data_IF_622970825298
#
_entry.id   IF_622970825298
#
_cell.length_a   1.000
_cell.length_b   1.000
_cell.length_c   1.000
_cell.angle_alpha   90.00
_cell.angle_beta   90.00
_cell.angle_gamma   90.00
#
_symmetry.space_group_name_H-M   'P 1'
#
loop_
_entity.id
_entity.type
_entity.pdbx_description
1 polymer ?
#
# COMPACT_ATOMS: atom_id res chain seq x y z
N UNK A 1 -5.26 37.86 -5.86
CA UNK A 1 -4.84 37.18 -7.05
C UNK A 1 -6.04 36.05 -7.19
N UNK A 2 -7.24 35.87 -8.05
CA UNK A 2 -8.26 34.72 -8.10
C UNK A 2 -7.30 33.54 -7.73
N UNK A 3 -8.26 32.65 -7.03
CA UNK A 3 -8.00 30.89 -6.62
C UNK A 3 -8.30 30.42 -7.90
N UNK A 4 -7.49 29.29 -8.40
CA UNK A 4 -7.94 28.32 -9.31
C UNK A 4 -8.65 27.17 -8.88
N UNK A 5 -9.46 26.55 -9.53
CA UNK A 5 -9.61 25.16 -8.95
C UNK A 5 -9.13 24.14 -8.57
N UNK A 6 -7.77 24.20 -9.41
CA UNK A 6 -6.53 23.25 -8.68
C UNK A 6 -5.89 23.46 -7.51
N UNK A 7 -5.86 24.98 -7.42
CA UNK A 7 -5.51 25.49 -5.97
C UNK A 7 -6.55 25.21 -4.99
N UNK A 8 -7.59 25.26 -4.98
CA UNK A 8 -8.76 24.95 -4.39
C UNK A 8 -8.71 23.22 -3.58
N UNK A 9 -8.23 22.75 -4.84
CA UNK A 9 -8.33 20.81 -4.58
C UNK A 9 -6.81 20.54 -4.05
N UNK A 10 -6.06 21.55 -3.89
CA UNK A 10 -4.22 21.43 -3.56
C UNK A 10 -4.68 21.24 -1.80
N UNK A 11 -5.38 22.50 -1.72
CA UNK A 11 -5.73 23.01 -0.26
C UNK A 11 -6.35 22.09 0.36
N UNK A 12 -7.09 21.13 -0.24
CA UNK A 12 -8.80 20.37 -0.03
C UNK A 12 -7.42 19.11 0.22
N UNK A 13 -6.83 18.79 -0.53
CA UNK A 13 -5.34 17.55 0.13
C UNK A 13 -4.87 18.04 1.33
N UNK A 14 -4.00 18.78 1.09
CA UNK A 14 -3.20 19.57 2.17
C UNK A 14 -4.74 19.27 3.80
N UNK A 15 -5.77 19.50 4.08
CA UNK A 15 -6.53 19.58 4.93
C UNK A 15 -7.15 17.89 4.90
N UNK A 16 -6.75 17.01 3.95
CA UNK A 16 -7.24 15.95 4.26
C UNK A 16 -5.89 15.21 4.54
N UNK A 17 -4.77 15.47 4.31
CA UNK A 17 -3.60 14.89 4.58
C UNK A 17 -3.43 15.40 6.44
N UNK A 18 -3.58 16.37 6.75
CA UNK A 18 -3.74 16.74 8.16
C UNK A 18 -4.53 16.12 9.37
N UNK A 19 -6.08 15.78 8.54
CA UNK A 19 -7.26 15.13 9.38
C UNK A 19 -6.05 13.15 9.20
N UNK A 20 -5.79 12.74 8.59
CA UNK A 20 -5.01 11.47 8.50
C UNK A 20 -3.89 11.32 9.01
N UNK A 21 -3.04 12.22 9.45
CA UNK A 21 -2.40 12.49 10.61
C UNK A 21 -2.49 12.65 12.01
N UNK A 22 -3.74 13.05 12.50
CA UNK A 22 -4.46 13.17 13.48
C UNK A 22 -4.06 15.02 14.16
N UNK A 23 -4.12 15.78 13.06
CA UNK A 23 -3.69 17.08 13.36
C UNK A 23 -4.72 18.02 13.21
N UNK A 24 -5.80 17.73 12.78
CA UNK A 24 -6.82 18.15 11.86
C UNK A 24 -7.60 17.61 13.03
N UNK A 25 -8.67 17.68 13.56
CA UNK A 25 -9.93 16.85 14.42
C UNK A 25 -11.13 17.09 13.06
N UNK A 26 -11.95 16.06 13.04
CA UNK A 26 -13.21 16.24 12.14
C UNK A 26 -13.81 17.42 11.79
N UNK A 27 -14.75 18.03 12.56
CA UNK A 27 -15.43 19.36 12.73
C UNK A 27 -14.62 20.16 12.28
N UNK A 28 -12.98 20.63 12.70
CA UNK A 28 -12.13 21.58 11.76
C UNK A 28 -11.87 21.17 10.04
N UNK A 29 -12.01 20.07 10.44
CA UNK A 29 -11.59 19.44 8.54
C UNK A 29 -12.97 19.86 8.09
N UNK A 30 -14.02 19.64 8.26
CA UNK A 30 -15.13 19.79 7.26
C UNK A 30 -15.39 21.35 7.04
N UNK A 31 -15.32 22.81 8.57
CA UNK A 31 -15.08 23.61 8.48
C UNK A 31 -14.69 24.29 7.03
N UNK A 32 -13.00 24.16 7.24
CA UNK A 32 -11.39 24.44 6.54
C UNK A 32 -12.06 23.83 5.15
N UNK A 33 -12.78 22.65 5.39
CA UNK A 33 -13.45 22.53 3.49
C UNK A 33 -13.91 23.40 2.63
N UNK A 34 -14.99 23.47 3.92
CA UNK A 34 -16.03 24.40 3.17
C UNK A 34 -15.39 25.25 2.39
N UNK A 35 -15.24 26.40 3.61
CA UNK A 35 -14.57 27.15 3.33
C UNK A 35 -12.97 27.56 1.86
N UNK A 36 -12.57 26.29 2.08
CA UNK A 36 -11.77 26.31 1.10
C UNK A 36 -12.44 26.09 -0.38
N UNK A 37 -13.64 25.64 -0.39
CA UNK A 37 -14.71 25.64 -1.88
C UNK A 37 -15.26 26.90 -1.92
N UNK A 38 -15.69 27.49 -0.86
CA UNK A 38 -16.38 29.06 -0.87
C UNK A 38 -14.99 29.97 -1.47
N UNK A 39 -13.60 30.01 -1.47
CA UNK A 39 -12.55 30.96 -1.37
C UNK A 39 -12.65 30.88 -2.86
N UNK A 40 -12.51 32.44 -2.89
CA UNK A 40 -12.44 33.46 -4.66
C UNK A 40 -11.26 33.81 -4.75
N UNK A 41 -10.07 33.67 -3.59
CA UNK A 41 -9.00 34.79 -3.82
C UNK A 41 -8.02 33.90 -2.84
N UNK A 42 -6.66 33.73 -3.43
CA UNK A 42 -5.55 33.30 -2.95
C UNK A 42 -5.50 33.41 -1.04
N UNK A 43 -5.56 34.81 -1.20
CA UNK A 43 -5.51 35.32 0.13
C UNK A 43 -6.66 34.66 0.98
N UNK A 44 -7.56 34.10 1.16
CA UNK A 44 -8.42 33.14 1.72
C UNK A 44 -8.27 31.92 1.74
N UNK A 45 -7.51 31.12 0.75
CA UNK A 45 -7.07 30.26 0.68
C UNK A 45 -6.01 29.76 1.76
N UNK A 46 -4.82 30.84 1.77
CA UNK A 46 -3.67 31.03 2.85
C UNK A 46 -4.00 30.90 4.84
N UNK A 47 -4.81 31.34 5.62
CA UNK A 47 -5.07 31.04 6.76
C UNK A 47 -5.59 29.63 6.58
N UNK A 48 -6.28 28.75 6.00
CA UNK A 48 -6.91 27.39 5.99
C UNK A 48 -5.64 26.52 6.62
N UNK A 49 -4.35 26.57 5.97
CA UNK A 49 -3.63 25.94 6.02
C UNK A 49 -2.05 25.98 6.45
N UNK A 50 -2.23 27.54 6.72
CA UNK A 50 -0.75 28.18 7.51
C UNK A 50 -0.29 27.14 8.71
N UNK A 51 -1.48 26.64 9.64
CA UNK A 51 -0.90 26.19 10.38
C UNK A 51 -0.44 24.58 10.34
N UNK A 52 -0.52 24.73 9.53
CA UNK A 52 -0.08 22.90 8.94
C UNK A 52 0.62 22.42 8.12
N UNK A 53 1.45 22.02 8.20
CA UNK A 53 3.10 21.36 7.72
C UNK A 53 2.59 21.53 6.01
N UNK A 54 3.51 22.06 5.48
CA UNK A 54 3.26 22.23 3.91
C UNK A 54 3.51 20.48 3.61
N UNK A 55 2.73 20.12 2.38
CA UNK A 55 2.93 18.92 2.04
C UNK A 55 4.02 18.77 0.97
N UNK A 56 5.20 17.69 1.84
CA UNK A 56 6.28 17.92 0.98
C UNK A 56 7.81 18.81 2.28
N UNK A 57 7.08 19.58 3.06
CA UNK A 57 8.57 20.12 3.69
C UNK A 57 9.25 19.26 3.94
N UNK A 58 8.71 18.10 4.79
CA UNK A 58 9.09 17.05 5.43
C UNK A 58 9.33 15.52 4.88
N UNK A 59 10.61 16.07 4.34
CA UNK A 59 11.68 15.02 3.60
C UNK A 59 11.16 15.07 1.66
N UNK A 60 12.31 16.34 2.03
CA UNK A 60 13.12 16.18 0.39
C UNK A 60 14.23 15.28 0.51
N UNK A 61 14.21 14.27 -0.18
CA UNK A 61 15.08 13.30 -0.01
C UNK A 61 16.29 13.86 -0.45
N UNK A 62 17.04 14.01 0.46
CA UNK A 62 18.67 14.53 -0.24
C UNK A 62 19.42 13.54 -1.25
N UNK A 63 19.10 13.37 -2.68
CA UNK A 63 19.18 12.82 -3.43
C UNK A 63 20.88 11.99 -3.11
N UNK A 64 20.73 11.22 -1.93
CA UNK A 64 22.14 10.90 -2.02
C UNK A 64 22.17 9.33 -3.30
N UNK A 65 23.36 9.20 -3.52
CA UNK A 65 23.84 8.45 -4.71
C UNK A 65 23.30 7.01 -4.27
N UNK A 66 22.13 6.19 -4.93
CA UNK A 66 21.55 5.31 -4.76
C UNK A 66 22.45 3.85 -6.08
N UNK A 67 23.33 3.69 -4.62
CA UNK A 67 24.04 2.42 -4.99
C UNK A 67 23.29 1.57 -5.68
N UNK A 68 23.09 1.11 -7.43
CA UNK A 68 22.29 0.30 -7.33
C UNK A 68 22.94 -1.66 -7.15
N UNK A 69 22.54 -1.54 -5.72
CA UNK A 69 22.49 -2.79 -5.25
C UNK A 69 21.67 -3.96 -5.86
N UNK A 70 22.07 -5.04 -6.94
CA UNK A 70 21.56 -6.20 -7.38
C UNK A 70 20.28 -6.43 -6.57
N UNK A 71 19.45 -6.64 -6.94
CA UNK A 71 18.51 -6.89 -6.56
C UNK A 71 18.58 -8.70 -7.11
N UNK A 72 19.13 -9.63 -6.91
CA UNK A 72 19.08 -10.88 -6.19
C UNK A 72 19.41 -11.47 -5.83
N UNK A 73 18.21 -12.46 -5.01
CA UNK A 73 18.24 -12.95 -3.67
C UNK A 73 18.18 -12.64 -2.38
N UNK A 74 17.38 -11.31 -2.45
CA UNK A 74 17.53 -10.79 -0.56
C UNK A 74 16.01 -11.33 -0.22
N UNK A 75 15.74 -12.37 0.79
CA UNK A 75 14.61 -12.60 1.27
C UNK A 75 13.91 -10.93 1.97
N UNK A 76 12.62 -11.34 3.09
CA UNK A 76 12.05 -10.53 3.59
C UNK A 76 13.24 -9.44 4.11
N UNK A 77 14.48 -10.07 5.09
CA UNK A 77 14.91 -8.68 5.70
C UNK A 77 15.80 -7.87 4.72
N UNK A 78 15.96 -8.29 3.44
CA UNK A 78 16.67 -7.11 2.72
C UNK A 78 15.13 -6.16 2.69
N UNK A 79 14.20 -6.66 2.56
CA UNK A 79 12.96 -5.62 2.03
C UNK A 79 12.49 -4.85 3.37
N UNK A 80 13.10 -5.13 4.42
CA UNK A 80 12.82 -4.10 5.79
C UNK A 80 14.50 -3.26 5.75
N UNK A 81 13.64 -1.92 6.45
CA UNK A 81 14.59 -0.51 6.31
C UNK A 81 14.37 0.26 5.07
N UNK A 82 14.86 1.81 5.54
CA UNK A 82 14.46 2.96 4.59
C UNK A 82 13.85 3.76 4.90
N UNK A 83 13.88 4.54 4.56
CA UNK A 83 12.91 5.91 4.96
C UNK A 83 11.15 5.60 4.62
N UNK A 84 10.49 5.76 4.67
CA UNK A 84 9.28 5.71 4.50
C UNK A 84 9.01 6.69 3.18
N UNK A 85 8.18 6.30 2.08
CA UNK A 85 7.92 6.92 0.99
C UNK A 85 6.57 7.64 0.80
N UNK A 86 5.48 7.31 2.15
CA UNK A 86 4.09 7.33 2.15
C UNK A 86 3.63 6.81 3.30
N UNK A 87 3.12 8.23 4.41
CA UNK A 87 2.20 7.55 5.76
C UNK A 87 0.91 7.52 5.37
N UNK A 88 0.35 8.04 4.38
CA UNK A 88 -1.39 7.72 3.87
C UNK A 88 -1.57 7.63 2.29
N UNK A 89 -3.22 7.28 2.09
CA UNK A 89 -3.86 7.29 0.65
C UNK A 89 -5.22 7.64 1.00
N UNK A 90 -5.93 8.55 0.51
CA UNK A 90 -6.82 8.81 0.46
C UNK A 90 -7.65 9.26 -1.08
N UNK A 91 -8.99 9.10 -0.88
CA UNK A 91 -9.85 8.92 -2.10
C UNK A 91 -11.17 9.30 -1.67
N UNK A 92 -11.73 10.79 -2.13
CA UNK A 92 -12.87 10.86 -1.40
C UNK A 92 -13.71 10.52 -2.51
N UNK A 93 -13.75 11.33 -3.79
CA UNK A 93 -14.65 11.02 -5.37
C UNK A 93 -13.37 10.30 -6.26
N UNK A 94 -13.72 9.14 -6.52
CA UNK A 94 -12.46 8.24 -7.19
C UNK A 94 -11.87 7.16 -6.45
N UNK A 95 -10.43 7.12 -7.18
CA UNK A 95 -9.61 5.90 -6.00
C UNK A 95 -8.04 6.12 -6.07
N UNK A 96 -7.66 5.67 -5.44
CA UNK A 96 -6.31 5.65 -5.30
C UNK A 96 -5.33 4.12 -5.30
N UNK A 97 -4.53 3.87 -6.37
CA UNK A 97 -3.73 3.35 -5.98
C UNK A 97 -2.06 3.03 -5.44
N UNK A 98 -1.81 2.15 -4.51
CA UNK A 98 -0.17 1.99 -4.18
C UNK A 98 0.73 0.46 -4.67
N UNK A 99 0.98 0.87 -5.82
CA UNK A 99 1.50 -0.34 -6.49
C UNK A 99 3.26 -0.25 -6.55
N UNK A 100 3.69 -1.39 -6.67
CA UNK A 100 5.02 -1.02 -7.13
C UNK A 100 6.21 -0.76 -5.96
N UNK A 101 7.42 -0.69 -6.23
CA UNK A 101 8.65 -0.46 -5.51
C UNK A 101 8.32 0.92 -4.50
N UNK A 102 7.50 0.52 -3.13
CA UNK A 102 7.12 1.76 -2.63
C UNK A 102 7.55 1.17 -1.06
N UNK A 103 7.80 2.08 -0.09
CA UNK A 103 8.16 1.73 1.20
C UNK A 103 6.92 2.12 2.48
N UNK A 104 6.38 1.22 2.63
CA UNK A 104 5.46 1.07 3.75
C UNK A 104 6.35 1.42 5.59
N UNK A 105 5.31 2.94 5.64
CA UNK A 105 6.01 3.19 7.31
C UNK A 105 5.53 2.26 7.91
N UNK A 106 6.18 2.87 9.65
CA UNK A 106 5.64 1.90 10.83
C UNK A 106 4.09 2.54 10.58
N UNK A 107 3.33 3.33 10.09
CA UNK A 107 1.73 3.50 10.11
C UNK A 107 1.33 4.00 9.03
N UNK A 108 0.56 3.51 8.01
CA UNK A 108 0.36 3.70 6.66
C UNK A 108 -1.33 4.16 6.86
N UNK A 109 -2.11 5.06 6.94
CA UNK A 109 -3.42 5.12 7.10
C UNK A 109 -4.10 5.53 5.17
N UNK A 110 -4.96 4.59 5.16
CA UNK A 110 -6.08 4.63 4.02
C UNK A 110 -7.35 5.15 4.31
N UNK A 111 -7.92 5.89 3.57
CA UNK A 111 -9.28 6.43 3.71
C UNK A 111 -10.07 6.76 1.84
N UNK A 112 -11.41 5.86 2.38
CA UNK A 112 -11.81 6.28 1.15
C UNK A 112 -13.58 6.31 1.19
N UNK A 113 -13.78 7.39 0.85
CA UNK A 113 -15.55 8.00 1.02
C UNK A 113 -16.46 7.56 0.02
N UNK A 114 -16.01 8.17 -1.10
CA UNK A 114 -17.01 8.06 -2.03
C UNK A 114 -16.10 7.28 -3.37
N UNK A 115 -15.28 5.71 -3.31
CA UNK A 115 -14.88 5.23 -4.13
C UNK A 115 -14.22 4.14 -3.96
N UNK A 116 -12.77 4.04 -4.26
CA UNK A 116 -12.09 2.71 -3.72
C UNK A 116 -10.55 2.95 -3.50
N UNK A 117 -9.86 2.21 -3.18
CA UNK A 117 -7.81 2.03 -2.79
C UNK A 117 -7.77 0.72 -2.94
N UNK A 118 -6.31 0.74 -3.90
CA UNK A 118 -5.67 -0.47 -4.10
C UNK A 118 -4.28 -0.18 -3.40
N UNK A 119 -4.13 -1.44 -2.83
CA UNK A 119 -2.60 -1.16 -1.93
C UNK A 119 -2.10 -2.51 -1.89
N UNK A 120 -1.13 -2.45 -3.13
CA UNK A 120 -0.19 -3.66 -3.13
C UNK A 120 1.06 -3.96 -2.33
N UNK A 121 1.35 -4.54 -1.49
CA UNK A 121 2.40 -4.87 -0.83
C UNK A 121 2.89 -5.61 -1.55
N UNK A 122 3.00 -6.63 -2.27
CA UNK A 122 3.98 -7.82 -3.06
C UNK A 122 5.56 -7.26 -3.41
N UNK A 123 5.32 -5.82 -3.87
CA UNK A 123 6.53 -5.61 -4.24
C UNK A 123 7.38 -4.33 -3.44
N UNK A 124 6.41 -4.05 -2.48
CA UNK A 124 6.56 -2.94 -1.08
C UNK A 124 8.02 -3.30 -0.24
N UNK A 125 8.33 -2.25 -0.05
CA UNK A 125 9.64 -2.53 1.28
C UNK A 125 8.97 -2.30 2.40
N UNK A 126 9.33 -2.26 4.01
CA UNK A 126 8.90 -1.94 4.88
C UNK A 126 9.75 -0.71 5.96
N UNK A 127 9.50 -0.08 6.12
CA UNK A 127 10.71 1.15 7.38
C UNK A 127 10.90 0.17 8.17
N UNK A 128 10.31 -0.65 8.72
CA UNK A 128 10.08 -1.48 10.16
C UNK A 128 9.55 -2.72 9.44
N UNK A 129 10.08 -3.65 10.81
CA UNK A 129 9.84 -4.77 11.05
C UNK A 129 8.16 -5.09 11.46
N UNK A 130 7.49 -4.21 12.40
CA UNK A 130 5.92 -4.14 12.68
C UNK A 130 4.92 -2.92 11.79
N UNK A 131 4.06 -3.11 11.18
CA UNK A 131 3.59 -2.30 10.26
C UNK A 131 1.79 -1.95 10.91
N UNK A 132 1.26 -1.36 10.83
CA UNK A 132 0.17 -0.58 10.66
C UNK A 132 -0.76 -0.49 9.52
N UNK A 133 -1.53 -0.45 9.12
CA UNK A 133 -2.12 -0.32 7.83
C UNK A 133 -3.44 0.00 8.36
N UNK A 134 -3.77 1.02 8.43
CA UNK A 134 -5.52 1.62 8.91
C UNK A 134 -6.04 1.86 7.23
N UNK A 135 -7.45 0.99 7.48
CA UNK A 135 -7.99 1.38 6.21
C UNK A 135 -9.23 1.25 6.63
N UNK A 136 -9.71 2.81 6.13
CA UNK A 136 -11.44 3.44 6.66
C UNK A 136 -11.94 3.18 4.69
N UNK A 137 -13.24 2.91 4.66
CA UNK A 137 -14.45 2.78 3.59
C UNK A 137 -15.37 3.16 4.26
N UNK A 138 -15.71 4.40 3.81
CA UNK A 138 -17.72 4.94 4.40
C UNK A 138 -18.51 4.60 3.01
N UNK A 139 -18.19 5.00 1.71
CA UNK A 139 -19.29 4.20 1.02
C UNK A 139 -18.13 3.84 -0.59
N UNK A 140 -17.52 2.63 -0.53
CA UNK A 140 -16.53 2.09 -1.47
C UNK A 140 -16.03 0.83 -0.85
N UNK A 141 -15.15 0.12 -1.81
CA UNK A 141 -14.22 -0.51 -1.22
C UNK A 141 -12.12 -0.69 -1.43
N UNK A 142 -11.89 -1.13 -0.47
CA UNK A 142 -10.63 -1.17 -0.34
C UNK A 142 -10.01 -2.50 -0.66
N UNK A 143 -8.76 -2.72 -1.69
CA UNK A 143 -8.16 -3.50 -1.57
C UNK A 143 -6.95 -4.00 -1.10
N UNK A 144 -6.53 -4.17 -0.72
CA UNK A 144 -5.17 -4.91 0.04
C UNK A 144 -4.82 -6.65 -0.59
N UNK A 145 -4.02 -6.01 -1.05
CA UNK A 145 -3.19 -7.53 -2.09
C UNK A 145 -1.61 -7.46 -1.58
N UNK A 146 -1.39 -9.04 -0.80
CA UNK A 146 -0.11 -9.16 0.13
C UNK A 146 0.20 -10.36 -0.57
N UNK A 147 1.65 -10.89 -0.72
CA UNK A 147 2.28 -12.08 -0.65
C UNK A 147 1.50 -13.24 0.50
N UNK A 148 1.80 -14.35 -0.17
CA UNK A 148 1.16 -15.70 0.63
C UNK A 148 2.14 -16.44 1.63
N UNK A 149 3.28 -15.50 1.90
CA UNK A 149 4.20 -15.30 3.08
C UNK A 149 4.77 -14.81 3.17
N UNK A 150 3.45 -13.62 3.94
CA UNK A 150 4.01 -12.28 4.39
C UNK A 150 2.87 -12.91 5.78
N UNK A 151 3.68 -12.29 7.40
CA UNK A 151 2.95 -12.64 8.80
C UNK A 151 1.68 -11.40 8.52
N UNK A 152 0.69 -11.85 7.91
CA UNK A 152 -0.93 -10.34 8.05
C UNK A 152 -2.09 -11.09 8.57
N UNK A 153 -1.98 -9.80 9.49
CA UNK A 153 -3.05 -9.74 11.38
C UNK A 153 -4.32 -9.05 10.37
N UNK A 154 -5.44 -9.77 10.27
CA UNK A 154 -6.88 -8.44 10.00
C UNK A 154 -7.59 -8.69 11.19
N UNK A 155 -7.84 -6.89 10.93
CA UNK A 155 -8.73 -6.75 12.26
C UNK A 155 -9.41 -5.66 12.03
N UNK A 156 -10.67 -5.61 11.59
CA UNK A 156 -11.53 -4.94 11.14
C UNK A 156 -13.03 -4.95 11.65
N UNK A 157 -13.96 -3.73 11.20
CA UNK A 157 -15.28 -4.16 11.53
C UNK A 157 -15.78 -3.88 10.60
N UNK A 158 -16.67 -4.11 9.73
CA UNK A 158 -17.92 -4.04 8.60
C UNK A 158 -19.32 -4.19 9.48
N UNK A 159 -19.96 -2.60 8.97
CA UNK A 159 -21.32 -2.13 9.72
C UNK A 159 -22.15 -3.04 8.52
N UNK A 160 -21.87 -2.17 7.41
CA UNK A 160 -22.85 -2.70 6.26
C UNK A 160 -22.33 -2.90 5.19
N UNK A 161 -21.45 -3.70 5.24
CA UNK A 161 -20.52 -4.46 4.53
C UNK A 161 -18.97 -5.25 4.94
N UNK A 162 -18.39 -6.06 3.91
CA UNK A 162 -17.08 -6.67 5.03
C UNK A 162 -16.13 -6.13 5.36
N UNK A 163 -15.02 -6.36 6.20
CA UNK A 163 -13.89 -6.72 6.39
C UNK A 163 -13.26 -7.42 6.89
N UNK A 164 -12.68 -8.28 5.87
CA UNK A 164 -11.68 -9.34 6.23
C UNK A 164 -10.70 -9.76 4.94
N UNK A 165 -9.84 -10.93 5.57
CA UNK A 165 -9.61 -11.70 4.30
C UNK A 165 -10.18 -12.72 2.89
N UNK A 166 -10.09 -12.62 2.04
CA UNK A 166 -10.98 -13.12 0.93
C UNK A 166 -9.81 -13.60 -0.15
N UNK A 167 -9.12 -14.60 0.44
CA UNK A 167 -7.63 -15.59 -0.51
C UNK A 167 -8.50 -16.75 -1.04
N UNK A 168 -7.37 -16.69 -2.02
CA UNK A 168 -8.11 -18.25 -3.14
C UNK A 168 -7.04 -18.92 -2.80
N UNK A 169 -5.68 -18.48 -2.38
CA UNK A 169 -4.36 -18.86 -2.32
C UNK A 169 -4.35 -19.09 -0.78
N UNK A 170 -4.09 -20.64 -0.60
CA UNK A 170 -3.89 -21.21 0.83
C UNK A 170 -2.91 -20.10 1.83
N UNK A 171 -2.81 -19.87 2.94
CA UNK A 171 -1.98 -19.14 3.88
C UNK A 171 -0.41 -20.29 3.84
N UNK A 172 0.42 -19.61 3.67
CA UNK A 172 1.54 -19.91 3.73
C UNK A 172 2.11 -19.57 4.51
N UNK A 173 3.30 -20.34 5.51
CA UNK A 173 3.86 -20.35 7.22
C UNK A 173 4.27 -18.89 6.74
N UNK A 174 4.41 -18.27 7.58
CA UNK A 174 5.23 -16.72 7.09
C UNK A 174 6.84 -16.83 7.18
N UNK A 175 7.14 -16.64 5.90
CA UNK A 175 8.67 -16.43 5.93
C UNK A 175 9.30 -16.17 6.78
N UNK A 176 10.73 -16.98 7.47
CA UNK A 176 11.94 -16.43 8.07
C UNK A 176 12.12 -15.05 7.73
N UNK A 177 11.93 -14.16 8.84
CA UNK A 177 12.43 -12.48 8.90
C UNK A 177 10.95 -11.70 8.20
N UNK A 178 10.15 -12.42 7.72
CA UNK A 178 9.01 -11.83 7.15
C UNK A 178 8.56 -10.20 7.61
N UNK A 179 8.06 -9.12 7.27
CA UNK A 179 7.77 -8.36 8.43
C UNK A 179 6.35 -8.43 9.00
N UNK A 180 5.84 -8.25 10.08
CA UNK A 180 4.50 -8.70 10.61
C UNK A 180 3.85 -7.17 10.26
N UNK A 181 2.41 -6.95 9.55
CA UNK A 181 1.32 -6.16 8.87
C UNK A 181 0.42 -6.52 9.46
N UNK A 182 0.12 -5.43 10.13
CA UNK A 182 -1.48 -5.27 11.16
C UNK A 182 -2.51 -4.92 10.39
N UNK A 183 -3.07 -5.49 9.57
CA UNK A 183 -4.66 -4.72 8.71
C UNK A 183 -5.45 -4.50 9.52
N UNK A 184 -6.38 -2.77 10.01
CA UNK A 184 -7.47 -2.68 11.25
C UNK A 184 -7.80 -1.81 10.48
N UNK A 185 -9.49 -1.48 11.06
CA UNK A 185 -9.91 -0.39 10.64
C UNK A 185 -11.48 -0.73 10.28
N UNK A 186 -12.32 -0.19 9.79
CA UNK A 186 -13.91 -0.40 9.40
C UNK A 186 -14.10 -0.03 8.03
N UNK A 187 -15.09 -0.67 7.70
CA UNK A 187 -15.86 -0.08 6.41
C UNK A 187 -17.45 0.09 6.80
N UNK A 188 -17.97 0.78 6.66
CA UNK A 188 -19.67 1.71 6.93
C UNK A 188 -20.97 0.78 6.15
N UNK A 189 -20.19 1.23 5.15
CA UNK A 189 -20.95 0.89 3.24
C UNK A 189 -20.69 0.78 2.27
N UNK A 190 -19.71 -0.68 2.58
CA UNK A 190 -18.57 -0.79 1.55
C UNK A 190 -17.67 -2.19 1.97
N UNK A 191 -16.49 -2.41 1.87
CA UNK A 191 -15.66 -3.31 2.02
C UNK A 191 -14.19 -2.81 2.00
N UNK A 192 -13.97 -3.74 3.12
CA UNK A 192 -12.16 -4.20 2.73
C UNK A 192 -11.55 -5.66 2.74
N UNK A 193 -11.12 -5.94 1.65
CA UNK A 193 -10.57 -7.15 1.24
C UNK A 193 -9.21 -6.78 1.39
N UNK A 194 -8.66 -8.05 1.68
CA UNK A 194 -7.63 -8.34 2.04
C UNK A 194 -7.44 -9.63 0.94
N UNK A 195 -6.35 -10.12 0.24
CA UNK A 195 -6.28 -10.80 -0.60
C UNK A 195 -4.58 -11.34 -1.04
N UNK A 196 -4.36 -12.64 -0.50
CA UNK A 196 -3.32 -13.04 -0.62
C UNK A 196 -2.83 -13.18 -2.40
N UNK A 197 -2.02 -13.02 -3.13
CA UNK A 197 -1.24 -12.69 -4.52
C UNK A 197 -0.37 -13.22 -4.04
N UNK A 198 0.80 -14.37 -5.05
CA UNK A 198 1.90 -14.31 -5.39
C UNK A 198 2.42 -12.73 -6.44
N UNK A 199 3.85 -12.59 -6.18
CA UNK A 199 3.92 -11.85 -7.30
C UNK A 199 4.22 -12.16 -8.38
N UNK A 200 4.28 -11.70 -9.70
CA UNK A 200 4.98 -12.05 -11.00
C UNK A 200 6.52 -12.77 -10.64
N UNK A 201 7.62 -12.27 -10.08
CA UNK A 201 8.50 -12.76 -10.07
C UNK A 201 8.00 -14.18 -8.75
N UNK A 202 7.86 -13.97 -7.78
CA UNK A 202 7.89 -15.52 -7.23
C UNK A 202 6.74 -16.80 -8.14
N UNK A 203 5.90 -16.12 -8.61
CA UNK A 203 5.19 -16.77 -9.71
C UNK A 203 6.57 -17.85 -10.55
N UNK A 204 6.87 -16.96 -11.75
CA UNK A 204 7.92 -16.87 -12.51
C UNK A 204 9.23 -18.06 -11.88
N UNK A 205 9.54 -18.31 -10.67
CA UNK A 205 11.10 -18.55 -9.78
C UNK A 205 10.02 -20.08 -9.95
N UNK A 206 8.77 -20.23 -9.18
CA UNK A 206 7.95 -21.43 -9.11
C UNK A 206 8.12 -21.89 -10.16
N UNK A 207 7.76 -21.47 -11.26
CA UNK A 207 7.86 -22.40 -13.01
C UNK A 207 9.30 -23.13 -12.72
N UNK A 208 9.90 -21.86 -12.79
CA UNK A 208 11.41 -22.33 -13.42
C UNK A 208 11.60 -23.52 -12.60
N UNK A 209 11.24 -23.08 -11.06
CA UNK A 209 11.97 -24.93 -10.36
C UNK A 209 11.15 -26.11 -10.58
N UNK A 210 9.77 -25.71 -11.12
CA UNK A 210 9.13 -26.96 -11.42
C UNK A 210 9.11 -27.46 -12.75
N UNK A 211 9.95 -26.84 -13.73
CA UNK A 211 10.48 -27.35 -15.03
C UNK A 211 12.07 -27.81 -14.53
N UNK A 212 12.82 -27.58 -13.58
CA UNK A 212 13.84 -27.93 -13.44
C UNK A 212 13.90 -29.27 -12.60
N UNK A 213 12.47 -29.52 -12.00
CA UNK A 213 12.35 -30.58 -11.35
C UNK A 213 11.59 -31.37 -12.46
N UNK A 214 11.20 -31.16 -13.07
CA UNK A 214 10.57 -32.22 -14.54
C UNK A 214 11.76 -32.65 -14.87
N UNK A 215 12.59 -31.71 -15.43
CA UNK A 215 13.83 -32.08 -16.08
C UNK A 215 14.96 -32.81 -15.39
N UNK A 216 15.36 -32.87 -14.18
CA UNK A 216 16.06 -33.80 -13.44
C UNK A 216 14.92 -35.24 -13.22
N UNK A 217 13.44 -35.44 -12.98
CA UNK A 217 13.00 -36.21 -13.24
C UNK A 217 12.96 -37.38 -14.07
N UNK A 218 13.16 -36.45 -15.72
CA UNK A 218 12.95 -37.41 -16.81
C UNK A 218 14.31 -38.35 -16.68
N UNK A 219 13.90 -39.86 -16.55
CA UNK A 219 15.25 -40.61 -17.06
C UNK A 219 15.87 -40.51 -18.29
N UNK A 220 17.00 -40.61 -18.10
CA UNK A 220 17.37 -40.01 -19.37
C UNK A 220 17.81 -41.32 -20.54
N UNK A 221 16.75 -41.13 -21.60
CA UNK A 221 16.14 -42.34 -22.41
C UNK A 221 17.12 -42.51 -23.57
N UNK A 222 18.58 -41.76 -23.64
CA UNK A 222 19.87 -42.07 -24.37
C UNK A 222 20.46 -43.22 -24.24
N UNK A 223 20.59 -44.33 -23.60
CA UNK A 223 21.69 -45.13 -23.19
C UNK A 223 21.09 -46.46 -23.32
N UNK A 224 20.09 -47.24 -24.20
CA UNK A 224 19.82 -48.32 -24.28
C UNK A 224 19.46 -48.94 -26.12
N UNK A 225 20.72 -47.89 -26.52
CA UNK A 225 20.25 -48.34 -27.80
C UNK A 225 22.06 -49.14 -28.71
N UNK A 226 22.73 -49.47 -28.42
CA UNK A 226 23.85 -49.89 -28.15
C UNK A 226 24.42 -50.79 -27.82
N UNK A 227 23.77 -51.81 -27.44
CA UNK A 227 24.28 -53.18 -27.43
C UNK A 227 23.38 -54.57 -28.01
N UNK A 228 23.19 -54.26 -29.30
CA UNK A 228 22.84 -55.31 -29.77
C UNK A 228 23.10 -55.09 -31.44
N UNK A 229 23.95 -55.51 -31.54
CA UNK A 229 24.66 -55.85 -33.20
C UNK A 229 26.28 -56.56 -33.30
#
# INVERSE_FOLDING_TARGET
>A
MRASDAERERIAETLREAVAEGRLEMDEFEQRLDATFKARTHAELEPLVRDLPVPGAASRPVAGPVAGRNETSGGWPARIGGNATSSGAFAFWGGFSRKGRWTVGRSFTAFAMWGGGEIDLREARFAERDVVIRCFAVMGGMQVTVEPDLDVQVSGLGIMGGFGEHSKVEEEDPAPGSPRVRITGFALMGGVGVERKRSKAAKRRLQEREQERLRLSRPDAGETRKELG
#
